data_IF_419230877313
#
_entry.id   IF_419230877313
#
_cell.length_a   1.000
_cell.length_b   1.000
_cell.length_c   1.000
_cell.angle_alpha   90.00
_cell.angle_beta   90.00
_cell.angle_gamma   90.00
#
_symmetry.space_group_name_H-M   'P 1'
#
loop_
_entity.id
_entity.type
_entity.pdbx_description
1 polymer ?
#
# COMPACT_ATOMS: atom_id res chain seq x y z
N UNK A 1 -13.80 4.00 14.69
CA UNK A 1 -12.62 3.75 14.27
C UNK A 1 -11.85 5.19 13.62
N UNK A 2 -10.49 5.53 13.75
CA UNK A 2 -10.52 6.54 13.34
C UNK A 2 -9.41 6.08 12.18
N UNK A 3 -9.85 7.05 10.66
CA UNK A 3 -8.82 7.08 9.38
C UNK A 3 -7.98 8.27 9.25
N UNK A 4 -7.41 8.49 8.83
CA UNK A 4 -5.99 9.32 8.12
C UNK A 4 -6.13 9.40 7.01
N UNK A 5 -6.35 10.64 6.38
CA UNK A 5 -6.17 10.51 5.11
C UNK A 5 -4.99 12.03 4.65
N UNK A 6 -4.33 12.04 3.92
CA UNK A 6 -3.45 12.75 3.54
C UNK A 6 -3.47 13.54 1.97
N UNK A 7 -3.38 14.61 1.58
CA UNK A 7 -3.12 15.41 0.08
C UNK A 7 -1.65 16.24 0.02
N UNK A 8 -1.65 16.52 -0.89
CA UNK A 8 -0.24 17.26 -1.65
C UNK A 8 -1.05 18.77 -2.29
N UNK A 9 -0.76 19.71 -1.43
CA UNK A 9 -0.68 20.93 -2.22
C UNK A 9 0.80 21.36 -3.43
N UNK A 10 0.32 21.88 -4.39
CA UNK A 10 1.67 22.08 -4.97
C UNK A 10 2.13 23.46 -4.51
N UNK A 11 3.54 23.42 -4.38
CA UNK A 11 4.67 24.61 -3.89
C UNK A 11 5.18 25.58 -5.46
N UNK A 12 3.77 25.34 -6.45
CA UNK A 12 4.39 25.74 -7.74
C UNK A 12 4.78 27.01 -7.78
N UNK A 13 4.05 28.03 -6.98
CA UNK A 13 3.74 29.52 -6.78
C UNK A 13 4.77 29.95 -6.28
N UNK A 14 5.16 29.48 -5.31
CA UNK A 14 6.49 30.17 -4.49
C UNK A 14 7.79 30.22 -5.57
N UNK A 15 8.06 31.77 -5.35
CA UNK A 15 9.23 32.38 -6.01
C UNK A 15 10.51 31.14 -5.81
N UNK A 16 11.33 31.55 -7.28
CA UNK A 16 12.85 30.75 -7.24
C UNK A 16 13.54 30.90 -5.56
N UNK A 17 13.91 32.22 -5.30
CA UNK A 17 14.09 32.48 -4.48
C UNK A 17 14.27 31.71 -3.03
N UNK A 18 12.85 31.42 -2.71
CA UNK A 18 11.96 31.03 -1.59
C UNK A 18 12.03 29.50 -1.70
N UNK A 19 12.58 28.78 -2.87
CA UNK A 19 12.48 27.76 -2.81
C UNK A 19 13.68 27.09 -3.22
N UNK A 20 14.94 28.15 -3.63
CA UNK A 20 16.43 27.47 -2.76
C UNK A 20 16.23 27.64 -1.62
N UNK A 21 16.25 28.48 -0.87
CA UNK A 21 15.76 28.88 0.75
C UNK A 21 15.42 27.66 0.91
N UNK A 22 14.29 27.30 0.57
CA UNK A 22 13.84 25.78 1.52
C UNK A 22 14.33 25.14 0.79
N UNK A 23 14.78 24.51 -0.41
CA UNK A 23 15.67 23.48 -0.54
C UNK A 23 17.18 23.23 0.35
N UNK A 24 17.70 24.54 0.71
CA UNK A 24 18.76 24.82 1.95
C UNK A 24 18.40 24.27 2.96
N UNK A 25 17.39 24.49 3.35
CA UNK A 25 16.76 24.08 4.51
C UNK A 25 16.87 22.50 5.07
N UNK A 26 16.13 22.01 3.36
CA UNK A 26 15.76 21.02 3.27
C UNK A 26 16.75 20.01 3.65
N UNK A 27 18.29 20.43 2.89
CA UNK A 27 19.90 19.78 2.67
C UNK A 27 19.92 19.72 4.07
N UNK A 28 20.23 21.00 4.88
CA UNK A 28 20.95 20.72 6.21
C UNK A 28 20.19 20.07 7.40
N UNK A 29 18.63 20.08 6.78
CA UNK A 29 17.45 19.43 8.02
C UNK A 29 18.04 17.76 7.65
N UNK A 30 18.13 17.23 6.45
CA UNK A 30 18.55 15.86 6.16
C UNK A 30 20.02 15.55 6.46
N UNK A 31 20.74 16.27 6.42
CA UNK A 31 21.94 15.74 7.13
C UNK A 31 21.90 15.82 8.74
N UNK A 32 20.86 16.33 9.15
CA UNK A 32 20.73 16.37 11.05
C UNK A 32 20.28 15.35 11.22
N UNK A 33 19.11 14.74 10.36
CA UNK A 33 18.29 13.55 10.71
C UNK A 33 19.42 12.42 10.35
N UNK A 34 20.78 12.50 9.37
CA UNK A 34 21.62 11.03 8.89
C UNK A 34 22.63 11.18 10.46
N UNK A 35 22.99 12.27 10.98
CA UNK A 35 23.69 12.47 12.53
C UNK A 35 22.45 11.69 13.14
N UNK A 36 21.54 11.48 13.23
CA UNK A 36 20.35 11.27 14.51
C UNK A 36 19.81 9.92 14.04
N UNK A 37 20.12 9.34 13.00
CA UNK A 37 19.90 8.25 12.44
C UNK A 37 21.62 7.21 12.78
N UNK A 38 22.40 7.61 12.25
CA UNK A 38 23.96 7.18 12.75
C UNK A 38 23.53 6.67 14.61
N UNK A 39 23.24 7.88 15.34
CA UNK A 39 23.34 7.75 16.96
C UNK A 39 22.34 6.65 16.98
N UNK A 40 20.86 6.80 16.65
CA UNK A 40 20.33 5.50 17.30
C UNK A 40 19.96 4.04 16.16
N UNK A 41 20.61 4.06 15.32
CA UNK A 41 20.90 3.07 14.71
C UNK A 41 21.56 1.87 15.86
N UNK A 42 22.60 2.35 16.41
CA UNK A 42 23.13 1.21 17.37
C UNK A 42 22.61 1.07 18.63
N UNK A 43 21.50 1.18 18.92
CA UNK A 43 20.41 1.20 20.29
C UNK A 43 19.54 0.53 20.22
N UNK A 44 19.42 -0.49 21.39
CA UNK A 44 18.46 -1.82 21.29
C UNK A 44 17.26 -0.78 20.99
N UNK A 45 16.67 -0.14 21.39
CA UNK A 45 15.37 0.74 21.09
C UNK A 45 15.37 2.03 22.13
N UNK A 46 14.68 2.86 21.40
CA UNK A 46 14.59 4.30 21.08
C UNK A 46 13.37 5.10 21.22
N UNK A 47 13.06 5.45 22.00
CA UNK A 47 10.95 6.45 21.81
C UNK A 47 11.24 7.90 21.85
N UNK A 48 10.14 8.43 21.37
CA UNK A 48 10.34 9.79 21.57
C UNK A 48 10.03 10.32 22.90
N UNK A 49 10.04 9.77 24.11
CA UNK A 49 9.73 10.39 25.72
C UNK A 49 11.34 10.20 26.43
N UNK A 50 12.14 9.76 25.71
CA UNK A 50 13.88 9.63 26.11
C UNK A 50 14.68 10.98 25.04
N UNK A 51 13.93 11.72 24.29
CA UNK A 51 14.37 13.00 23.60
C UNK A 51 14.46 13.96 24.95
N UNK A 52 15.49 13.84 25.42
CA UNK A 52 16.55 14.93 26.30
C UNK A 52 17.16 15.82 25.80
N UNK A 53 17.60 16.88 26.11
CA UNK A 53 18.49 18.16 25.53
C UNK A 53 19.44 17.88 25.12
N UNK A 54 20.23 17.06 25.88
CA UNK A 54 21.62 16.18 25.39
C UNK A 54 21.61 15.21 24.61
N UNK A 55 20.55 14.60 23.98
CA UNK A 55 20.65 13.92 22.75
C UNK A 55 19.92 14.87 21.78
N UNK A 56 19.02 15.69 21.87
CA UNK A 56 19.04 17.15 20.56
C UNK A 56 20.10 17.87 20.82
N UNK A 57 21.17 17.47 21.41
CA UNK A 57 22.00 18.76 21.01
C UNK A 57 23.59 18.39 20.39
N UNK A 58 23.33 16.87 20.09
CA UNK A 58 24.23 15.98 19.45
C UNK A 58 24.85 16.28 18.34
N UNK A 59 23.94 17.11 17.24
CA UNK A 59 24.29 17.58 16.50
C UNK A 59 24.74 19.26 16.28
N UNK A 60 25.24 19.81 17.54
CA UNK A 60 24.72 21.38 17.79
C UNK A 60 25.72 22.10 16.92
N UNK A 61 27.33 21.77 17.00
CA UNK A 61 28.22 21.93 16.34
C UNK A 61 28.40 21.44 15.18
N UNK A 62 27.90 21.29 14.71
CA UNK A 62 27.79 20.57 12.62
C UNK A 62 26.50 21.20 11.93
N UNK A 63 25.31 21.56 12.36
CA UNK A 63 24.33 22.37 11.93
C UNK A 63 24.07 23.60 12.59
N UNK A 64 23.47 24.44 11.60
CA UNK A 64 23.14 25.83 12.00
C UNK A 64 21.77 25.92 12.33
N UNK A 65 21.08 24.35 12.38
CA UNK A 65 19.40 24.62 13.04
C UNK A 65 18.98 24.44 14.01
N UNK A 66 17.94 25.00 14.80
CA UNK A 66 17.49 25.45 16.10
C UNK A 66 17.25 24.05 16.54
N UNK A 67 17.69 24.07 18.36
CA UNK A 67 17.04 23.08 18.88
C UNK A 67 15.44 22.30 18.46
N UNK A 68 14.90 22.98 17.90
CA UNK A 68 13.32 22.76 17.85
C UNK A 68 13.28 21.76 16.40
N UNK A 69 14.35 22.49 15.29
CA UNK A 69 14.69 21.38 14.05
C UNK A 69 15.23 20.51 14.23
N UNK A 70 16.05 20.65 15.05
CA UNK A 70 16.74 19.27 15.76
C UNK A 70 16.29 18.44 16.38
N UNK A 71 15.24 18.43 17.84
CA UNK A 71 14.11 17.80 17.99
C UNK A 71 13.34 17.08 17.01
N UNK A 72 12.59 17.91 16.12
CA UNK A 72 11.80 17.57 15.03
C UNK A 72 12.61 16.47 13.93
N UNK A 73 13.34 16.55 13.95
CA UNK A 73 14.88 16.02 12.69
C UNK A 73 15.23 14.53 13.50
N UNK A 74 15.26 14.52 14.93
CA UNK A 74 15.66 13.75 15.72
C UNK A 74 14.03 12.34 15.82
N UNK A 75 13.20 12.95 16.16
CA UNK A 75 11.70 12.06 16.32
C UNK A 75 11.55 11.70 14.83
N UNK A 76 11.96 11.99 13.55
CA UNK A 76 11.77 11.35 12.16
C UNK A 76 13.02 10.10 12.21
N UNK A 77 14.29 10.47 12.51
CA UNK A 77 15.54 9.53 12.29
C UNK A 77 14.73 8.35 13.27
N UNK A 78 14.36 8.45 14.81
CA UNK A 78 13.50 7.28 15.24
C UNK A 78 12.84 6.66 14.60
N UNK A 79 11.71 7.22 14.27
CA UNK A 79 10.75 6.85 12.94
C UNK A 79 11.47 5.89 11.81
N UNK A 80 12.18 6.44 11.62
CA UNK A 80 12.81 5.61 10.49
C UNK A 80 13.73 4.69 10.77
N UNK A 81 14.83 4.28 11.90
CA UNK A 81 15.18 3.26 12.51
C UNK A 81 14.10 2.38 12.88
N UNK A 82 13.05 2.60 13.11
CA UNK A 82 12.08 1.62 14.07
C UNK A 82 11.66 0.81 13.15
N UNK A 83 11.30 1.81 12.02
CA UNK A 83 10.60 1.01 11.18
C UNK A 83 11.33 0.00 9.75
N UNK A 84 12.68 0.16 10.05
CA UNK A 84 13.66 -0.35 9.35
C UNK A 84 13.70 -1.80 10.32
N UNK A 85 14.40 -1.86 11.34
CA UNK A 85 14.06 -2.27 12.73
C UNK A 85 12.77 -3.63 12.50
N UNK A 86 11.46 -3.17 12.70
CA UNK A 86 10.64 -3.51 12.71
C UNK A 86 10.00 -4.37 11.12
N UNK A 87 10.46 -4.13 10.32
CA UNK A 87 10.44 -5.00 8.86
C UNK A 87 11.09 -6.02 9.05
N UNK A 88 12.64 -5.40 9.23
CA UNK A 88 13.74 -7.01 9.19
C UNK A 88 13.08 -7.64 10.65
N UNK A 89 12.84 -7.57 11.61
CA UNK A 89 12.29 -8.43 12.48
C UNK A 89 10.69 -9.84 11.62
N UNK A 90 9.94 -8.58 11.55
CA UNK A 90 8.75 -9.24 10.98
C UNK A 90 9.28 -10.01 9.88
N UNK A 91 9.98 -10.14 8.65
CA UNK A 91 10.58 -10.58 7.63
C UNK A 91 11.66 -11.85 8.24
N UNK A 92 12.07 -11.73 8.99
CA UNK A 92 13.05 -12.81 10.33
C UNK A 92 11.88 -13.50 10.21
N UNK A 93 10.76 -13.31 11.43
CA UNK A 93 10.14 -14.05 12.03
C UNK A 93 9.44 -15.00 10.46
N UNK A 94 8.64 -14.07 9.40
CA UNK A 94 7.82 -14.84 8.25
C UNK A 94 9.23 -16.02 7.57
N UNK A 95 10.65 -16.00 7.72
CA UNK A 95 11.10 -16.70 6.88
C UNK A 95 11.57 -17.79 7.93
N UNK A 96 11.07 -17.63 9.58
CA UNK A 96 11.66 -18.59 10.90
C UNK A 96 10.09 -19.29 10.41
N UNK A 97 9.11 -18.82 10.37
CA UNK A 97 8.11 -19.57 10.38
C UNK A 97 8.05 -20.89 9.38
N UNK A 98 8.25 -20.06 7.93
CA UNK A 98 8.04 -21.15 6.62
C UNK A 98 8.95 -22.04 6.71
N UNK A 99 9.98 -22.47 7.72
CA UNK A 99 11.34 -23.23 8.21
C UNK A 99 10.59 -23.90 8.80
N UNK A 100 10.46 -23.53 9.63
CA UNK A 100 9.27 -24.45 11.19
C UNK A 100 8.10 -25.30 10.13
N UNK A 101 7.51 -24.70 9.48
CA UNK A 101 6.31 -25.15 8.58
C UNK A 101 6.85 -26.08 7.60
N UNK A 102 7.91 -26.24 7.32
CA UNK A 102 8.65 -27.22 5.96
C UNK A 102 9.29 -28.14 6.69
N UNK A 103 9.80 -27.78 7.61
CA UNK A 103 10.50 -28.82 8.88
C UNK A 103 9.83 -29.76 9.17
N UNK A 104 8.73 -29.45 9.70
CA UNK A 104 7.63 -29.99 9.99
C UNK A 104 7.05 -30.95 9.04
N UNK A 105 6.68 -30.56 7.54
CA UNK A 105 6.36 -31.51 6.82
C UNK A 105 7.51 -32.29 6.57
N UNK A 106 8.58 -31.98 6.43
CA UNK A 106 9.75 -33.03 5.78
C UNK A 106 9.33 -34.17 7.00
N UNK A 107 9.72 -34.31 8.22
CA UNK A 107 9.42 -34.50 8.93
C UNK A 107 8.65 -36.24 9.77
N UNK A 108 7.04 -35.00 9.00
CA UNK A 108 5.85 -36.12 8.90
C UNK A 108 5.80 -36.75 8.02
N UNK A 109 6.51 -37.21 6.55
CA UNK A 109 6.27 -37.14 5.33
C UNK A 109 7.11 -38.77 5.26
N UNK A 110 6.26 -40.04 4.82
CA UNK A 110 7.35 -41.27 5.01
C UNK A 110 7.86 -41.30 3.58
N UNK A 111 9.25 -41.93 3.16
CA UNK A 111 9.60 -41.95 1.94
C UNK A 111 8.74 -43.21 1.19
N UNK A 112 7.91 -43.77 1.50
CA UNK A 112 7.40 -44.85 1.12
C UNK A 112 6.79 -44.87 -0.86
N UNK A 113 6.60 -44.01 -0.96
CA UNK A 113 5.85 -43.54 -2.56
C UNK A 113 7.15 -42.50 -3.17
N UNK A 114 7.08 -42.70 -4.71
CA UNK A 114 7.97 -42.32 -5.60
C UNK A 114 7.82 -40.86 -5.43
N UNK A 115 6.31 -40.59 -5.60
CA UNK A 115 5.90 -39.04 -5.12
C UNK A 115 6.45 -38.58 -3.77
N UNK A 116 6.55 -39.06 -2.60
CA UNK A 116 6.82 -38.50 -1.30
C UNK A 116 8.38 -38.68 -1.26
N UNK A 117 9.08 -39.27 -2.04
CA UNK A 117 10.67 -39.43 -2.16
C UNK A 117 10.89 -38.03 -2.75
N UNK A 118 10.30 -37.77 -4.38
CA UNK A 118 10.43 -36.59 -4.95
C UNK A 118 10.34 -35.30 -4.36
N UNK A 119 9.29 -35.30 -3.69
CA UNK A 119 8.71 -34.25 -2.84
C UNK A 119 9.88 -34.16 -1.34
N UNK A 120 9.86 -34.62 -0.66
CA UNK A 120 11.00 -34.90 0.32
C UNK A 120 12.21 -33.99 -0.40
N UNK A 121 13.05 -34.37 -1.07
CA UNK A 121 14.09 -33.74 -1.70
C UNK A 121 13.67 -32.58 -2.16
N UNK A 122 12.72 -32.20 -2.71
CA UNK A 122 12.41 -30.43 -3.25
C UNK A 122 11.85 -29.73 -2.19
N UNK A 123 11.77 -30.37 -0.51
CA UNK A 123 11.74 -29.57 0.45
C UNK A 123 13.06 -29.49 1.06
N UNK A 124 13.67 -30.42 0.78
CA UNK A 124 15.11 -30.59 1.66
C UNK A 124 15.84 -29.05 0.97
N UNK A 125 15.96 -29.19 -0.26
CA UNK A 125 16.26 -28.38 -1.45
C UNK A 125 15.97 -26.61 -0.49
N UNK A 126 14.56 -26.46 -0.63
CA UNK A 126 13.73 -25.72 -0.46
C UNK A 126 14.38 -25.34 1.42
N UNK A 127 14.03 -25.85 1.83
CA UNK A 127 14.76 -26.10 3.74
C UNK A 127 16.13 -24.98 3.68
N UNK A 128 16.95 -25.73 3.17
CA UNK A 128 18.62 -24.92 2.93
C UNK A 128 18.76 -23.60 2.52
N UNK A 129 17.88 -23.30 1.12
CA UNK A 129 17.50 -22.36 0.53
C UNK A 129 17.26 -21.36 1.41
N UNK A 130 16.11 -21.45 2.31
CA UNK A 130 15.06 -20.72 3.12
C UNK A 130 16.23 -20.45 4.84
N UNK A 131 16.96 -21.01 5.55
CA UNK A 131 17.98 -21.28 5.86
C UNK A 131 18.81 -20.28 5.76
N UNK A 132 19.80 -20.53 4.56
CA UNK A 132 20.51 -19.79 3.48
C UNK A 132 20.11 -18.04 3.60
N UNK A 133 18.69 -17.99 3.15
CA UNK A 133 18.06 -16.91 2.96
C UNK A 133 17.30 -15.81 4.35
N UNK A 134 17.78 -16.60 5.65
CA UNK A 134 17.77 -16.48 7.18
C UNK A 134 18.52 -15.98 7.47
N UNK A 135 20.08 -16.40 7.22
CA UNK A 135 21.52 -16.57 7.71
C UNK A 135 22.40 -14.99 6.94
N UNK A 136 21.84 -14.83 5.74
CA UNK A 136 22.29 -13.77 4.53
C UNK A 136 21.37 -12.55 5.35
N UNK A 137 19.89 -12.17 5.44
CA UNK A 137 19.06 -11.69 5.97
C UNK A 137 19.78 -10.26 7.27
N UNK A 138 19.86 -9.07 6.39
CA UNK A 138 20.67 -8.06 7.30
C UNK A 138 20.14 -6.89 7.32
N UNK A 139 19.83 -5.91 8.40
CA UNK A 139 18.82 -4.72 7.73
C UNK A 139 20.02 -3.73 7.85
N UNK A 140 19.70 -3.14 7.28
CA UNK A 140 20.57 -1.63 5.91
C UNK A 140 19.77 -0.41 6.91
N UNK A 141 21.26 0.29 7.36
CA UNK A 141 20.74 1.24 8.18
C UNK A 141 20.09 2.53 6.89
N UNK A 142 19.07 3.13 7.46
CA UNK A 142 18.31 3.83 6.17
C UNK A 142 18.92 5.66 5.90
N UNK A 143 18.65 6.09 4.84
CA UNK A 143 19.42 7.33 4.79
C UNK A 143 18.29 7.98 4.42
N UNK A 144 17.88 9.47 4.79
CA UNK A 144 17.48 10.68 4.20
C UNK A 144 18.04 11.75 3.41
N UNK A 145 17.30 11.84 2.28
CA UNK A 145 17.58 12.38 0.97
C UNK A 145 17.69 13.83 1.27
N UNK A 146 17.18 14.18 2.53
CA UNK A 146 17.44 16.03 2.28
C UNK A 146 16.70 16.41 1.24
N UNK A 147 15.08 16.20 1.27
CA UNK A 147 14.21 16.60 0.00
C UNK A 147 13.05 16.86 0.82
N UNK A 148 13.06 16.11 2.01
CA UNK A 148 12.03 16.76 3.06
C UNK A 148 12.00 16.92 4.10
N UNK A 149 11.02 17.63 4.79
CA UNK A 149 11.26 17.22 6.26
C UNK A 149 9.66 17.37 6.73
N UNK A 150 9.28 16.78 8.07
CA UNK A 150 8.51 16.47 8.94
C UNK A 150 8.04 17.63 10.08
N UNK A 151 7.38 18.51 9.88
CA UNK A 151 7.05 19.69 11.42
C UNK A 151 5.48 19.61 11.59
N UNK A 152 6.06 20.19 12.57
CA UNK A 152 4.59 20.69 13.25
C UNK A 152 3.96 22.08 13.42
N UNK A 153 2.87 22.33 13.76
CA UNK A 153 2.73 24.19 13.97
C UNK A 153 3.87 24.58 14.40
N UNK A 154 4.47 24.21 15.31
CA UNK A 154 5.37 25.23 15.78
C UNK A 154 6.34 25.64 15.40
N UNK A 155 6.68 24.99 14.16
CA UNK A 155 7.43 25.53 13.32
C UNK A 155 7.03 25.72 12.25
N UNK A 156 5.80 25.36 11.60
CA UNK A 156 5.20 25.91 10.26
C UNK A 156 3.94 26.07 10.33
N UNK A 157 3.47 27.07 10.15
CA UNK A 157 1.75 27.84 10.34
C UNK A 157 1.16 27.64 8.79
N UNK A 158 -0.04 27.47 8.65
CA UNK A 158 -0.74 27.82 8.01
C UNK A 158 -1.65 28.96 8.23
N UNK A 159 -1.53 30.04 7.35
CA UNK A 159 -2.29 31.23 7.71
C UNK A 159 -3.32 31.30 6.39
N UNK A 160 -4.20 31.65 7.01
CA UNK A 160 -5.34 31.97 5.83
C UNK A 160 -5.15 33.80 5.87
N UNK A 161 -5.07 33.98 4.44
CA UNK A 161 -5.16 35.59 4.23
C UNK A 161 -6.14 36.25 4.60
N UNK A 162 -6.35 37.55 5.71
CA UNK A 162 -7.12 38.10 6.24
C UNK A 162 -7.92 38.62 4.38
N UNK A 163 -9.17 38.42 4.45
CA UNK A 163 -10.05 38.80 2.87
C UNK A 163 -9.34 40.53 2.74
N UNK A 164 -8.34 40.61 1.92
CA UNK A 164 -8.31 41.52 1.13
C UNK A 164 -8.50 41.07 -0.56
N UNK A 165 -8.92 42.47 -0.95
CA UNK A 165 -9.07 42.51 -2.08
C UNK A 165 -8.30 41.81 -3.18
N UNK A 166 -7.22 41.20 -3.22
CA UNK A 166 -5.84 40.96 -3.73
C UNK A 166 -5.54 39.65 -3.46
N UNK A 167 -6.11 38.71 -2.83
CA UNK A 167 -6.35 37.05 -2.27
C UNK A 167 -6.03 36.14 -3.12
N UNK A 168 -4.91 36.57 -4.06
CA UNK A 168 -4.40 35.30 -5.48
C UNK A 168 -4.12 33.66 -4.55
N UNK A 169 -4.31 33.53 -3.29
CA UNK A 169 -4.05 32.16 -2.87
C UNK A 169 -4.61 32.03 -1.93
N UNK A 170 -4.87 30.82 -1.53
CA UNK A 170 -6.10 30.40 -0.52
C UNK A 170 -5.24 30.11 1.03
N UNK A 171 -4.39 30.01 0.92
CA UNK A 171 -3.23 30.42 1.89
C UNK A 171 -1.90 30.31 1.90
N UNK A 172 -1.07 31.00 3.45
CA UNK A 172 0.25 30.66 3.12
C UNK A 172 0.59 30.11 3.82
N UNK A 173 1.69 29.38 3.86
CA UNK A 173 2.86 28.16 5.15
C UNK A 173 3.62 29.13 5.20
N UNK A 174 3.61 29.50 6.53
CA UNK A 174 4.80 30.55 7.30
C UNK A 174 5.87 29.66 7.84
N UNK A 175 6.61 29.27 7.76
CA UNK A 175 8.17 28.20 8.13
C UNK A 175 8.82 29.45 8.84
N UNK A 176 8.90 29.36 10.02
CA UNK A 176 9.58 30.20 11.08
C UNK A 176 10.23 29.34 11.84
N UNK A 177 11.42 29.83 11.93
CA UNK A 177 12.33 28.63 13.23
C UNK A 177 12.94 30.19 14.13
N UNK A 178 12.80 30.29 15.35
CA UNK A 178 13.24 31.26 16.29
C UNK A 178 14.66 30.89 16.70
N UNK A 179 15.48 31.70 16.31
CA UNK A 179 17.31 31.06 16.39
C UNK A 179 17.76 30.81 15.33
N UNK A 180 17.12 31.00 14.34
CA UNK A 180 17.90 30.72 13.13
C UNK A 180 17.42 31.85 12.12
N UNK A 181 16.21 33.53 12.40
CA UNK A 181 16.18 33.62 11.57
C UNK A 181 15.56 33.14 10.24
N UNK A 182 15.10 32.12 10.03
CA UNK A 182 14.47 31.53 8.77
C UNK A 182 12.89 32.07 9.09
N UNK A 183 13.04 32.68 7.86
CA UNK A 183 11.05 32.98 7.89
C UNK A 183 11.11 32.91 6.11
N UNK A 184 10.30 31.81 5.78
CA UNK A 184 9.71 31.38 4.42
C UNK A 184 7.99 31.47 4.37
N UNK A 185 7.83 32.55 3.54
CA UNK A 185 6.04 32.14 2.96
C UNK A 185 5.98 31.23 1.73
N UNK A 186 5.15 30.50 1.90
CA UNK A 186 5.29 29.15 0.88
C UNK A 186 3.48 29.75 0.48
N UNK A 187 2.98 30.12 -0.70
CA UNK A 187 1.56 30.83 -1.89
C UNK A 187 0.95 28.51 -1.45
N UNK A 188 -0.20 28.83 -1.23
CA UNK A 188 -1.11 27.35 -1.17
C UNK A 188 -2.18 27.43 -1.84
N UNK A 189 -2.68 27.04 -3.37
CA UNK A 189 -3.65 26.72 -3.72
C UNK A 189 -4.47 25.44 -3.08
N UNK A 190 -5.18 25.98 -2.39
CA UNK A 190 -6.49 24.12 -2.16
C UNK A 190 -7.32 23.90 -3.14
N UNK A 191 -6.65 22.52 -3.45
CA UNK A 191 -7.53 21.95 -4.77
C UNK A 191 -8.64 21.25 -4.25
N UNK A 192 -9.87 21.23 -5.30
CA UNK A 192 -11.08 19.86 -5.03
C UNK A 192 -10.70 19.05 -3.75
N UNK A 193 -9.92 17.82 -3.90
CA UNK A 193 -9.62 17.01 -2.93
C UNK A 193 -9.13 17.80 -1.72
N UNK A 194 -8.72 18.54 -1.25
CA UNK A 194 -8.03 19.45 -0.34
C UNK A 194 -9.69 19.94 0.41
N UNK A 195 -9.95 20.53 -0.57
CA UNK A 195 -11.59 21.37 0.29
C UNK A 195 -12.50 19.92 0.72
N UNK A 196 -12.58 19.17 -0.19
CA UNK A 196 -13.46 18.06 0.10
C UNK A 196 -12.88 16.87 1.76
N UNK A 197 -11.47 17.13 1.75
CA UNK A 197 -11.02 16.28 2.75
C UNK A 197 -11.38 17.57 4.12
N UNK A 198 -10.74 18.70 4.27
CA UNK A 198 -11.13 19.68 5.20
C UNK A 198 -12.00 19.55 5.50
N UNK A 199 -13.75 20.18 5.13
CA UNK A 199 -14.82 19.96 5.26
C UNK A 199 -15.39 18.76 5.43
N UNK A 200 -14.66 17.59 5.57
CA UNK A 200 -14.85 16.04 6.32
C UNK A 200 -14.40 15.72 7.40
N UNK A 201 -13.20 16.35 7.74
CA UNK A 201 -11.96 15.65 8.50
C UNK A 201 -11.33 17.37 9.39
N UNK A 202 -10.67 16.55 10.51
CA UNK A 202 -9.56 17.23 11.19
C UNK A 202 -8.39 17.19 11.22
N UNK A 203 -8.03 18.48 10.41
CA UNK A 203 -6.98 18.78 9.60
C UNK A 203 -5.88 18.62 11.12
N UNK A 204 -5.00 17.92 10.50
CA UNK A 204 -3.79 17.49 11.82
C UNK A 204 -2.37 18.92 11.49
N UNK A 205 -1.92 19.08 12.56
CA UNK A 205 -1.15 20.21 12.61
C UNK A 205 0.46 20.15 12.33
N UNK A 206 0.22 18.72 11.53
CA UNK A 206 2.00 18.47 11.27
C UNK A 206 1.74 18.17 9.38
N UNK A 207 2.82 18.48 9.07
CA UNK A 207 2.87 19.00 8.02
C UNK A 207 4.51 18.01 6.65
N UNK A 208 4.15 17.55 5.90
CA UNK A 208 5.24 17.39 5.50
C UNK A 208 5.80 18.01 4.20
N UNK A 209 6.67 18.96 4.12
CA UNK A 209 7.16 19.74 3.30
C UNK A 209 8.30 19.48 2.35
N UNK A 210 8.04 19.45 0.93
CA UNK A 210 8.99 19.29 0.30
C UNK A 210 8.91 20.88 -0.97
N UNK A 211 10.37 20.77 -1.49
CA UNK A 211 10.66 21.80 -2.86
C UNK A 211 9.31 21.59 -3.35
N UNK A 212 8.35 20.83 -3.86
CA UNK A 212 7.61 20.56 -5.00
C UNK A 212 6.12 20.59 -4.25
N UNK A 213 5.87 20.44 -2.96
CA UNK A 213 4.41 20.34 -2.15
C UNK A 213 4.70 20.68 -1.28
N UNK A 214 3.45 20.75 -0.42
CA UNK A 214 3.19 20.22 1.33
C UNK A 214 2.35 19.36 1.23
N UNK A 215 2.78 18.33 2.05
CA UNK A 215 1.28 17.25 2.39
C UNK A 215 1.06 17.96 3.34
N UNK A 216 -0.19 17.96 3.75
CA UNK A 216 -1.47 17.88 4.60
C UNK A 216 -1.85 16.30 5.06
N UNK A 217 -2.01 15.99 6.41
CA UNK A 217 -3.14 15.23 6.73
C UNK A 217 -4.40 15.25 7.16
N UNK A 218 -5.31 14.67 7.46
CA UNK A 218 -6.80 14.83 8.12
C UNK A 218 -7.34 13.58 8.53
N UNK A 219 -7.77 13.70 9.42
CA UNK A 219 -8.05 13.05 10.50
C UNK A 219 -9.93 13.10 10.47
N UNK A 220 -10.53 11.36 10.93
CA UNK A 220 -11.95 11.66 11.07
C UNK A 220 -12.22 10.04 11.54
N UNK A 221 -13.56 10.51 12.52
CA UNK A 221 -13.91 9.46 13.16
C UNK A 221 -14.68 8.99 12.11
N UNK A 222 -14.90 7.51 11.63
CA UNK A 222 -16.02 6.66 11.03
C UNK A 222 -16.52 6.03 12.37
N UNK A 223 -17.81 5.43 11.74
CA UNK A 223 -18.83 4.88 12.42
C UNK A 223 -18.15 3.32 12.71
N UNK A 224 -19.39 2.17 13.47
CA UNK A 224 -18.90 0.97 13.00
C UNK A 224 -19.53 0.28 12.08
N UNK A 225 -18.94 -0.37 11.56
CA UNK A 225 -19.10 -1.09 10.23
C UNK A 225 -20.07 -1.89 9.84
N UNK A 226 -20.63 -1.24 8.36
CA UNK A 226 -22.18 -1.65 8.36
C UNK A 226 -22.38 -3.59 8.78
N UNK A 227 -24.00 -4.00 9.04
CA UNK A 227 -23.84 -5.12 8.80
C UNK A 227 -24.01 -5.46 7.66
N UNK A 228 -23.67 -7.03 7.30
CA UNK A 228 -23.01 -7.58 5.93
C UNK A 228 -24.43 -8.36 5.21
N UNK A 229 -24.91 -7.15 4.79
CA UNK A 229 -25.84 -7.99 4.10
C UNK A 229 -25.67 -8.24 2.57
N UNK A 230 -25.30 -7.53 1.55
CA UNK A 230 -24.65 -7.03 0.30
C UNK A 230 -22.98 -7.41 0.26
N UNK A 231 -22.81 -8.66 -0.30
CA UNK A 231 -21.38 -9.50 -0.40
C UNK A 231 -21.07 -9.74 -2.05
N UNK A 232 -20.04 -8.69 -2.02
CA UNK A 232 -19.16 -9.26 -3.38
C UNK A 232 -17.76 -9.66 -3.64
N UNK A 233 -17.55 -10.72 -4.23
CA UNK A 233 -15.94 -11.62 -4.71
C UNK A 233 -15.73 -10.90 -5.98
N UNK A 234 -14.39 -10.12 -5.77
CA UNK A 234 -13.79 -9.41 -7.11
C UNK A 234 -12.61 -10.57 -7.44
N UNK A 235 -12.87 -10.61 -9.13
CA UNK A 235 -11.91 -11.05 -9.45
C UNK A 235 -11.03 -9.76 -10.64
N UNK A 236 -9.77 -9.70 -10.52
CA UNK A 236 -9.18 -8.62 -10.73
C UNK A 236 -8.30 -9.29 -12.04
N UNK A 237 -8.27 -8.24 -13.28
CA UNK A 237 -7.91 -8.85 -14.66
C UNK A 237 -7.35 -7.17 -15.19
N UNK A 238 -6.14 -7.48 -16.28
CA UNK A 238 -6.02 -7.12 -17.38
C UNK A 238 -7.06 -6.08 -18.40
N UNK A 239 -7.92 -7.46 -18.78
CA UNK A 239 -8.88 -7.59 -19.60
C UNK A 239 -10.25 -6.75 -19.10
N UNK A 240 -10.43 -6.84 -17.95
CA UNK A 240 -11.18 -5.87 -16.89
C UNK A 240 -10.65 -5.71 -15.71
N UNK A 241 -10.90 -4.43 -15.20
CA UNK A 241 -10.43 -4.09 -14.12
C UNK A 241 -10.96 -5.35 -12.74
N UNK A 242 -12.38 -5.23 -12.99
CA UNK A 242 -12.72 -6.14 -11.91
C UNK A 242 -14.34 -6.89 -12.45
N UNK A 243 -14.20 -8.11 -12.21
CA UNK A 243 -15.24 -8.96 -12.49
C UNK A 243 -15.68 -8.88 -11.02
N UNK A 244 -17.04 -9.25 -10.71
CA UNK A 244 -18.14 -9.18 -9.93
C UNK A 244 -18.65 -10.91 -9.85
N UNK A 245 -18.90 -11.06 -8.62
CA UNK A 245 -19.70 -12.00 -8.26
C UNK A 245 -21.50 -11.97 -9.14
N UNK A 246 -21.88 -10.54 -8.82
CA UNK A 246 -23.12 -10.15 -9.74
C UNK A 246 -22.85 -9.92 -11.34
N UNK A 247 -21.93 -10.80 -11.73
CA UNK A 247 -22.25 -10.96 -13.07
C UNK A 247 -21.75 -9.93 -13.79
N UNK A 248 -21.08 -8.33 -13.17
CA UNK A 248 -20.77 -7.54 -13.77
C UNK A 248 -19.35 -6.91 -14.39
N UNK A 249 -18.74 -6.58 -14.89
CA UNK A 249 -17.34 -6.25 -15.43
C UNK A 249 -17.41 -4.80 -15.71
N UNK A 250 -16.38 -4.25 -14.68
CA UNK A 250 -15.84 -2.83 -14.71
C UNK A 250 -14.21 -2.40 -15.50
N UNK A 251 -14.03 -1.14 -15.70
CA UNK A 251 -12.79 -1.05 -16.12
C UNK A 251 -12.42 -1.82 -17.51
N UNK A 252 -13.12 -2.52 -18.60
CA UNK A 252 -12.76 -2.75 -19.13
C UNK A 252 -11.54 -1.99 -20.42
N UNK A 253 -12.05 -0.78 -20.44
CA UNK A 253 -11.02 -0.08 -21.07
C UNK A 253 -9.36 0.04 -20.67
N UNK A 254 -8.95 -0.38 -19.09
CA UNK A 254 -7.80 -0.51 -18.52
C UNK A 254 -6.81 -0.81 -19.20
N UNK A 255 -7.09 -1.82 -19.99
CA UNK A 255 -6.09 -2.62 -21.31
C UNK A 255 -5.46 -1.25 -22.13
N UNK A 256 -6.60 -0.63 -22.73
CA UNK A 256 -5.64 0.53 -23.46
C UNK A 256 -5.09 1.42 -23.05
N UNK A 257 -5.13 2.04 -22.03
CA UNK A 257 -4.59 2.38 -20.83
C UNK A 257 -3.40 2.14 -20.59
N UNK A 258 -3.23 1.06 -20.29
CA UNK A 258 -2.00 -0.09 -19.77
C UNK A 258 -1.03 0.11 -21.49
N UNK A 259 -1.71 -0.36 -22.34
CA UNK A 259 -1.00 -0.35 -23.28
C UNK A 259 -0.50 0.99 -23.75
N UNK A 260 -1.01 2.15 -23.74
CA UNK A 260 -0.25 3.59 -24.35
C UNK A 260 0.13 3.95 -23.10
N UNK A 261 0.23 3.45 -22.08
CA UNK A 261 1.55 3.51 -20.76
C UNK A 261 3.01 3.15 -21.35
N UNK A 262 2.50 1.78 -22.30
CA UNK A 262 3.58 1.11 -22.30
C UNK A 262 4.38 1.71 -23.51
N UNK A 263 4.19 2.28 -24.64
CA UNK A 263 4.46 2.99 -25.84
C UNK A 263 5.40 4.23 -25.18
N UNK A 264 5.14 4.83 -24.20
CA UNK A 264 5.87 5.61 -23.72
C UNK A 264 7.17 5.78 -22.97
N UNK A 265 8.04 6.54 -23.22
CA UNK A 265 9.01 6.34 -22.87
C UNK A 265 9.22 6.48 -21.51
N UNK A 266 10.16 5.59 -20.53
CA UNK A 266 10.75 5.87 -19.13
C UNK A 266 10.91 6.74 -18.82
N UNK A 267 10.04 8.10 -18.15
CA UNK A 267 10.64 8.84 -17.53
C UNK A 267 10.32 10.30 -17.70
N UNK A 268 9.47 9.91 -18.99
CA UNK A 268 8.89 11.14 -19.50
C UNK A 268 7.41 11.81 -18.64
N UNK A 269 7.53 13.12 -19.89
CA UNK A 269 6.31 13.61 -19.00
C UNK A 269 4.58 13.00 -19.47
N UNK A 270 5.05 12.17 -21.04
CA UNK A 270 4.13 11.62 -21.65
C UNK A 270 3.97 9.81 -20.14
N UNK A 271 4.60 9.47 -20.06
CA UNK A 271 4.90 8.32 -18.89
C UNK A 271 3.83 8.97 -17.83
N UNK A 272 4.17 9.48 -17.37
CA UNK A 272 3.56 10.07 -16.23
C UNK A 272 2.24 10.67 -16.70
N UNK A 273 1.78 10.79 -17.12
CA UNK A 273 0.18 11.56 -17.87
C UNK A 273 -0.10 10.11 -17.30
N UNK A 274 -0.27 9.00 -18.77
CA UNK A 274 -0.12 7.79 -18.89
C UNK A 274 -0.87 6.69 -17.83
N UNK A 275 0.24 6.90 -16.76
CA UNK A 275 0.49 6.09 -15.46
C UNK A 275 -1.00 7.03 -14.71
N UNK A 276 -1.32 8.35 -14.58
CA UNK A 276 -2.37 9.33 -14.17
C UNK A 276 -3.54 8.68 -14.29
N UNK A 277 -3.12 8.69 -15.81
CA UNK A 277 -5.03 8.55 -16.42
C UNK A 277 -5.33 6.67 -16.18
N UNK A 278 -4.33 5.75 -15.51
CA UNK A 278 -4.92 4.47 -15.21
C UNK A 278 -4.79 4.49 -13.64
N UNK A 279 -4.41 5.50 -12.89
CA UNK A 279 -4.93 5.30 -11.46
C UNK A 279 -6.17 6.53 -11.47
N UNK A 280 -6.63 7.34 -12.56
CA UNK A 280 -8.24 8.11 -12.50
C UNK A 280 -9.05 7.08 -12.38
N UNK A 281 -8.91 5.93 -13.65
CA UNK A 281 -9.68 4.78 -14.02
C UNK A 281 -9.53 4.24 -12.86
N UNK A 282 -8.72 3.85 -12.16
CA UNK A 282 -8.83 2.40 -11.06
C UNK A 282 -9.69 3.15 -9.93
N UNK A 283 -9.55 4.59 -9.74
CA UNK A 283 -10.24 5.21 -8.48
C UNK A 283 -11.62 5.13 -8.86
N UNK A 284 -11.74 5.42 -10.01
CA UNK A 284 -13.60 5.65 -10.93
C UNK A 284 -14.22 4.00 -10.77
N UNK A 285 -13.25 3.35 -11.29
CA UNK A 285 -13.66 1.68 -10.91
C UNK A 285 -14.04 0.99 -9.53
N UNK A 286 -13.01 1.78 -8.74
CA UNK A 286 -13.18 1.28 -7.13
C UNK A 286 -14.52 1.48 -6.68
N UNK A 287 -15.02 2.97 -6.98
CA UNK A 287 -15.94 3.76 -6.18
C UNK A 287 -17.28 2.95 -6.59
N UNK A 288 -17.38 2.82 -8.11
CA UNK A 288 -18.46 1.92 -8.69
C UNK A 288 -18.64 0.53 -8.26
N UNK A 289 -17.84 -0.04 -7.98
CA UNK A 289 -17.56 -1.55 -7.33
C UNK A 289 -18.01 -1.50 -5.91
N UNK A 290 -17.71 -0.65 -5.19
CA UNK A 290 -17.79 -0.60 -3.50
C UNK A 290 -19.20 -0.34 -3.36
N UNK A 291 -20.34 0.63 -4.78
CA UNK A 291 -21.34 1.15 -4.42
C UNK A 291 -22.34 -0.03 -3.82
N UNK A 292 -23.51 0.51 -2.98
CA UNK A 292 -24.01 -0.23 -2.16
C UNK A 292 -23.62 -1.47 -1.65
N UNK A 293 -22.40 -2.25 -1.13
CA UNK A 293 -21.57 -3.05 -1.12
C UNK A 293 -21.60 -3.22 1.06
N UNK A 294 -21.61 -4.23 1.23
CA UNK A 294 -20.70 -4.40 2.61
C UNK A 294 -20.05 -4.93 2.98
N UNK A 295 -19.72 -5.75 2.18
CA UNK A 295 -18.43 -6.53 1.90
C UNK A 295 -18.01 -6.92 0.96
N UNK A 296 -16.65 -6.67 0.64
CA UNK A 296 -15.64 -6.69 -0.63
C UNK A 296 -14.72 -7.63 -0.43
N UNK A 297 -14.29 -8.64 -1.44
CA UNK A 297 -13.80 -9.96 -0.95
C UNK A 297 -12.86 -10.09 -2.22
N UNK A 298 -11.73 -9.92 -2.08
CA UNK A 298 -10.57 -10.12 -2.95
C UNK A 298 -9.58 -11.02 -3.30
N UNK A 299 -8.94 -11.42 -4.11
CA UNK A 299 -7.77 -12.31 -3.73
C UNK A 299 -6.19 -11.53 -3.71
N UNK A 300 -5.76 -12.33 -2.96
CA UNK A 300 -4.66 -12.15 -1.82
C UNK A 300 -3.19 -12.45 -3.17
N UNK A 301 -3.01 -11.64 -4.33
CA UNK A 301 -1.89 -11.78 -4.91
C UNK A 301 -0.78 -11.43 -4.28
N UNK A 302 0.42 -12.10 -3.99
CA UNK A 302 1.29 -11.73 -3.69
C UNK A 302 2.69 -11.85 -4.19
N UNK A 303 3.39 -10.87 -4.29
CA UNK A 303 4.57 -11.37 -5.49
C UNK A 303 4.09 -10.97 -6.97
N UNK A 304 3.20 -10.51 -7.87
CA UNK A 304 3.48 -10.87 -9.04
C UNK A 304 4.06 -10.54 -9.81
N UNK A 305 5.41 -9.53 -9.42
CA UNK A 305 6.34 -8.98 -10.18
C UNK A 305 7.96 -9.78 -10.03
N UNK A 306 7.81 -10.64 -8.45
CA UNK A 306 8.82 -10.66 -8.55
C UNK A 306 9.15 -12.51 -8.30
N UNK A 307 7.83 -13.18 -8.89
CA UNK A 307 7.52 -14.67 -9.13
C UNK A 307 8.36 -15.14 -10.18
N UNK A 308 9.66 -15.71 -9.94
CA UNK A 308 10.89 -16.25 -10.23
C UNK A 308 10.29 -17.38 -11.67
N UNK A 309 9.13 -18.23 -10.80
CA UNK A 309 8.22 -18.76 -11.65
C UNK A 309 7.78 -18.49 -13.05
N UNK A 310 7.07 -17.70 -13.18
CA UNK A 310 6.51 -16.75 -13.89
C UNK A 310 7.84 -16.12 -15.24
N UNK A 311 8.45 -16.02 -14.79
CA UNK A 311 10.03 -15.71 -15.72
C UNK A 311 10.54 -16.14 -16.70
N UNK A 312 10.03 -17.84 -16.54
CA UNK A 312 10.31 -18.28 -18.15
C UNK A 312 9.20 -18.70 -18.61
N UNK A 313 7.86 -18.34 -17.87
CA UNK A 313 6.74 -19.49 -18.94
C UNK A 313 6.04 -18.09 -19.46
N UNK A 314 5.66 -16.59 -18.81
CA UNK A 314 4.89 -15.42 -19.29
C UNK A 314 6.03 -14.00 -20.53
N UNK A 315 5.35 -14.62 -21.71
CA UNK A 315 5.81 -13.54 -22.76
C UNK A 315 6.70 -11.95 -22.15
N UNK A 316 7.47 -11.65 -22.79
CA UNK A 316 8.07 -9.80 -22.09
C UNK A 316 6.57 -9.03 -22.18
N UNK A 317 5.68 -9.16 -23.16
CA UNK A 317 4.53 -8.25 -23.00
C UNK A 317 3.68 -8.43 -22.14
N UNK A 318 3.01 -9.33 -21.80
CA UNK A 318 2.56 -10.29 -20.65
C UNK A 318 2.63 -9.45 -18.89
N UNK A 319 4.54 -10.01 -19.07
CA UNK A 319 5.13 -9.08 -18.11
C UNK A 319 5.34 -7.94 -17.76
N UNK A 320 5.58 -7.03 -18.77
CA UNK A 320 5.29 -5.97 -19.01
C UNK A 320 4.15 -4.92 -18.58
N UNK A 321 2.85 -5.71 -19.19
CA UNK A 321 1.86 -5.11 -18.53
C UNK A 321 1.38 -5.37 -17.19
N UNK A 322 1.76 -6.36 -16.39
CA UNK A 322 1.48 -7.01 -15.16
C UNK A 322 2.21 -6.12 -14.41
N UNK A 323 3.58 -5.85 -14.70
CA UNK A 323 4.20 -4.08 -13.86
C UNK A 323 3.42 -2.74 -14.19
N UNK A 324 2.87 -2.71 -15.46
CA UNK A 324 2.30 -1.33 -15.41
C UNK A 324 0.95 -1.17 -14.77
N UNK A 325 0.46 -2.53 -14.53
CA UNK A 325 -1.06 -2.70 -13.99
C UNK A 325 -1.53 -1.96 -12.57
N UNK A 326 -0.37 -1.67 -12.21
CA UNK A 326 -0.46 -1.29 -10.96
C UNK A 326 -1.49 -1.57 -9.72
N UNK A 327 -1.91 -3.18 -9.54
CA UNK A 327 -2.05 -3.88 -9.01
C UNK A 327 -2.21 -3.47 -7.40
N UNK A 328 -0.82 -3.40 -6.93
CA UNK A 328 -0.52 -2.53 -5.67
C UNK A 328 -1.56 -1.46 -4.86
N UNK A 329 -1.77 -0.10 -5.95
CA UNK A 329 -2.76 0.48 -5.71
C UNK A 329 -4.13 0.24 -5.78
N UNK A 330 -4.38 -0.75 -6.99
CA UNK A 330 -5.84 -0.78 -7.06
C UNK A 330 -6.78 -1.44 -5.38
N UNK A 331 -5.46 -2.45 -4.67
CA UNK A 331 -5.86 -2.77 -3.60
C UNK A 331 -6.11 -2.00 -2.45
N UNK A 332 -4.95 -1.22 -2.61
CA UNK A 332 -4.95 0.29 -1.16
C UNK A 332 -6.20 0.80 -1.86
N UNK A 333 -6.86 1.02 -2.84
CA UNK A 333 -7.69 2.03 -2.91
C UNK A 333 -9.01 1.43 -2.94
N UNK A 334 -8.99 0.07 -3.24
CA UNK A 334 -9.88 -0.23 -2.62
C UNK A 334 -10.58 -0.64 -0.62
N UNK A 335 -9.29 -0.92 -0.29
CA UNK A 335 -9.37 -0.97 1.21
C UNK A 335 -9.53 0.40 1.33
N UNK A 336 -9.06 1.56 0.99
CA UNK A 336 -9.40 2.99 1.58
C UNK A 336 -10.75 3.24 1.18
N UNK A 337 -11.24 3.15 0.26
CA UNK A 337 -12.45 3.27 -0.25
C UNK A 337 -13.73 2.40 0.95
N UNK A 338 -13.30 1.18 1.01
CA UNK A 338 -13.84 0.35 2.15
C UNK A 338 -14.44 0.70 3.80
N UNK A 339 -13.10 1.51 4.11
CA UNK A 339 -12.92 1.94 5.13
C UNK A 339 -13.64 3.51 5.36
N UNK A 340 -13.69 4.49 3.96
CA UNK A 340 -14.90 4.70 4.16
C UNK A 340 -15.75 5.25 4.36
N UNK A 341 -16.59 3.54 3.65
CA UNK A 341 -17.68 3.60 3.28
C UNK A 341 -18.05 2.88 4.39
N UNK A 342 -17.63 2.16 5.76
CA UNK A 342 -17.67 1.66 6.44
C UNK A 342 -18.19 0.03 5.98
N UNK A 343 -17.49 -0.03 4.54
CA UNK A 343 -17.96 -1.48 4.31
C UNK A 343 -16.98 -2.45 4.78
N UNK A 344 -16.95 -3.93 4.54
CA UNK A 344 -15.74 -4.63 5.37
C UNK A 344 -14.97 -5.21 4.16
N UNK A 345 -13.87 -5.10 4.37
CA UNK A 345 -12.55 -5.57 2.87
C UNK A 345 -11.91 -7.52 3.85
N UNK A 346 -11.96 -7.96 2.80
CA UNK A 346 -11.23 -9.20 3.00
C UNK A 346 -10.62 -9.48 1.94
N UNK A 347 -9.84 -10.62 1.73
CA UNK A 347 -8.67 -11.43 1.23
C UNK A 347 -8.57 -12.34 1.13
N UNK A 348 -8.80 -13.33 0.12
CA UNK A 348 -8.42 -15.20 0.06
C UNK A 348 -8.13 -15.65 -0.37
N UNK A 349 -7.11 -16.82 -0.72
CA UNK A 349 -6.45 -16.91 -1.22
C UNK A 349 -6.33 -17.86 -2.85
N UNK A 350 -5.63 -17.28 -4.03
CA UNK A 350 -5.79 -17.25 -5.64
C UNK A 350 -5.84 -19.24 -5.37
N UNK A 351 -6.04 -19.79 -4.93
CA UNK A 351 -5.73 -21.45 -5.52
C UNK A 351 -6.93 -21.53 -6.16
N UNK A 352 -6.78 -22.26 -7.06
CA UNK A 352 -7.87 -22.85 -8.28
C UNK A 352 -8.92 -22.13 -8.33
N UNK A 353 -8.94 -20.51 -8.24
CA UNK A 353 -10.59 -19.20 -8.45
C UNK A 353 -10.74 -19.85 -9.91
N UNK A 354 -9.92 -19.76 -10.60
CA UNK A 354 -9.87 -19.67 -11.88
C UNK A 354 -10.07 -20.77 -12.57
N UNK A 355 -10.20 -22.09 -12.24
CA UNK A 355 -10.13 -23.06 -13.17
C UNK A 355 -11.36 -24.42 -12.22
N UNK A 356 -11.80 -23.93 -10.90
CA UNK A 356 -12.71 -24.77 -10.50
C UNK A 356 -14.12 -24.28 -11.15
N UNK A 357 -14.90 -25.09 -11.29
CA UNK A 357 -16.17 -24.73 -11.69
C UNK A 357 -17.07 -24.06 -10.25
N UNK A 358 -17.92 -22.93 -10.39
CA UNK A 358 -19.05 -22.13 -9.61
C UNK A 358 -19.65 -22.85 -9.30
N UNK A 359 -20.17 -23.93 -9.97
CA UNK A 359 -21.70 -24.51 -9.88
C UNK A 359 -21.84 -25.49 -9.36
N UNK A 360 -20.54 -26.99 -9.86
CA UNK A 360 -20.42 -28.00 -9.36
C UNK A 360 -19.35 -28.72 -8.38
N UNK A 361 -18.01 -27.23 -8.36
CA UNK A 361 -17.20 -27.76 -7.93
C UNK A 361 -15.52 -28.34 -8.61
N UNK A 362 -16.04 -29.22 -9.77
CA UNK A 362 -14.95 -29.46 -10.08
C UNK A 362 -13.46 -28.62 -10.61
N UNK A 363 -13.13 -29.30 -10.44
CA UNK A 363 -11.39 -28.51 -10.60
C UNK A 363 -10.63 -28.49 -11.64
N UNK A 364 -10.30 -28.30 -12.88
CA UNK A 364 -9.57 -28.93 -14.22
C UNK A 364 -8.87 -27.76 -14.78
N UNK A 365 -8.12 -27.62 -15.06
CA UNK A 365 -7.32 -27.03 -16.11
C UNK A 365 -7.57 -26.26 -17.37
N UNK A 366 -8.51 -27.33 -18.19
CA UNK A 366 -9.53 -27.63 -19.46
C UNK A 366 -10.40 -26.79 -19.17
N UNK A 367 -10.94 -26.31 -18.23
CA UNK A 367 -12.38 -25.79 -17.88
C UNK A 367 -12.34 -24.47 -18.41
N UNK A 368 -11.02 -24.14 -18.24
CA UNK A 368 -11.12 -22.68 -19.12
C UNK A 368 -9.75 -22.24 -19.95
N UNK A 369 -11.10 -21.34 -21.31
CA UNK A 369 -9.82 -21.39 -22.79
C UNK A 369 -9.93 -19.70 -22.22
N UNK A 370 -8.98 -18.99 -22.55
CA UNK A 370 -8.76 -17.18 -22.62
C UNK A 370 -9.74 -17.03 -21.51
N UNK A 371 -10.50 -16.25 -22.17
CA UNK A 371 -11.69 -15.33 -21.55
C UNK A 371 -13.02 -16.17 -20.86
N UNK A 372 -13.26 -17.78 -21.83
CA UNK A 372 -14.44 -18.56 -21.89
C UNK A 372 -14.11 -19.91 -20.59
N UNK A 373 -15.11 -19.72 -19.99
CA UNK A 373 -15.30 -21.20 -18.96
C UNK A 373 -16.24 -22.02 -19.30
N UNK A 374 -15.72 -23.30 -19.48
CA UNK A 374 -16.71 -24.35 -19.82
C UNK A 374 -16.01 -25.54 -19.28
N UNK A 375 -17.19 -25.62 -17.96
CA UNK A 375 -17.11 -26.95 -17.13
C UNK A 375 -16.68 -28.48 -17.74
N UNK A 376 -16.18 -29.09 -17.28
CA UNK A 376 -15.99 -30.27 -17.87
C UNK A 376 -16.86 -31.76 -17.74
N UNK A 377 -17.60 -31.31 -16.37
CA UNK A 377 -17.84 -32.23 -15.74
C UNK A 377 -19.79 -31.74 -15.55
N UNK A 378 -19.87 -30.50 -15.86
CA UNK A 378 -21.35 -30.36 -15.71
C UNK A 378 -21.36 -29.53 -16.88
N UNK A 379 -21.06 -29.21 -17.34
CA UNK A 379 -21.22 -28.25 -19.08
C UNK A 379 -21.90 -26.95 -18.57
N UNK A 380 -21.69 -26.42 -17.06
CA UNK A 380 -21.74 -24.88 -17.17
C UNK A 380 -21.05 -24.04 -17.63
N UNK A 381 -21.04 -23.08 -18.43
CA UNK A 381 -20.59 -22.40 -19.46
C UNK A 381 -20.58 -20.81 -18.57
N UNK A 382 -19.77 -19.75 -18.67
CA UNK A 382 -19.53 -18.43 -17.92
C UNK A 382 -18.49 -17.76 -18.96
N UNK A 383 -17.95 -16.08 -18.28
CA UNK A 383 -17.14 -15.32 -18.46
C UNK A 383 -16.21 -16.39 -17.22
N UNK A 384 -14.97 -16.61 -17.53
CA UNK A 384 -14.01 -16.99 -16.76
C UNK A 384 -13.67 -16.52 -15.90
N UNK A 385 -13.46 -14.71 -15.71
CA UNK A 385 -13.39 -13.91 -14.75
C UNK A 385 -14.99 -14.05 -13.50
N UNK A 386 -15.81 -13.50 -14.43
CA UNK A 386 -17.21 -14.09 -13.47
C UNK A 386 -16.94 -15.02 -12.44
N UNK A 387 -16.71 -16.50 -12.96
CA UNK A 387 -16.67 -17.99 -12.45
C UNK A 387 -15.85 -17.19 -11.73
N UNK A 388 -14.47 -16.86 -11.67
CA UNK A 388 -13.72 -17.08 -10.63
C UNK A 388 -13.97 -15.71 -9.39
N UNK A 389 -14.69 -14.65 -10.00
CA UNK A 389 -15.48 -14.26 -8.58
C UNK A 389 -16.39 -14.66 -8.02
N UNK A 390 -17.01 -15.61 -8.37
CA UNK A 390 -18.54 -16.37 -7.76
C UNK A 390 -17.28 -17.56 -6.67
N UNK A 391 -16.16 -18.23 -7.30
CA UNK A 391 -15.50 -18.89 -6.34
C UNK A 391 -14.67 -18.35 -5.13
N UNK A 392 -14.39 -16.32 -5.71
CA UNK A 392 -14.03 -16.30 -4.66
C UNK A 392 -14.47 -15.66 -3.28
N UNK A 393 -15.94 -15.19 -3.58
CA UNK A 393 -17.14 -15.24 -2.97
C UNK A 393 -17.43 -16.44 -2.06
N UNK A 394 -17.57 -17.18 -3.11
CA UNK A 394 -18.13 -18.84 -1.77
C UNK A 394 -16.68 -19.38 -1.43
N UNK A 395 -15.84 -19.04 -1.26
CA UNK A 395 -14.52 -19.46 -0.74
C UNK A 395 -14.67 -18.93 0.32
N UNK A 396 -14.80 -17.63 0.54
CA UNK A 396 -15.01 -16.45 1.77
C UNK A 396 -16.15 -17.33 2.84
N UNK A 397 -17.59 -17.84 2.20
CA UNK A 397 -18.43 -17.72 3.04
C UNK A 397 -18.41 -19.22 3.21
N UNK A 398 -17.79 -20.23 2.87
CA UNK A 398 -17.50 -21.96 3.04
C UNK A 398 -16.57 -21.88 4.28
N UNK A 399 -15.46 -21.00 4.21
CA UNK A 399 -14.88 -20.71 5.31
C UNK A 399 -13.16 -21.39 4.93
N UNK A 400 -13.63 -22.20 3.54
CA UNK A 400 -12.39 -22.50 2.64
C UNK A 400 -11.55 -21.92 2.19
N UNK A 401 -10.43 -20.93 2.85
CA UNK A 401 -9.94 -19.70 2.30
C UNK A 401 -8.60 -20.29 1.34
N UNK A 402 -8.32 -21.67 0.93
CA UNK A 402 -7.47 -22.21 0.57
C UNK A 402 -6.19 -22.70 1.65
N UNK A 403 -5.02 -23.52 0.79
CA UNK A 403 -4.05 -24.17 1.80
C UNK A 403 -3.32 -23.10 2.29
N UNK A 404 -3.12 -21.73 1.78
CA UNK A 404 -2.11 -21.00 2.15
C UNK A 404 -2.33 -19.53 2.33
N UNK A 405 -3.70 -20.02 3.06
CA UNK A 405 -4.29 -18.70 4.04
C UNK A 405 -4.60 -18.79 5.38
N UNK A 406 -4.11 -18.44 6.28
CA UNK A 406 -4.59 -18.58 7.93
C UNK A 406 -5.03 -17.59 8.31
N UNK A 407 -6.13 -16.84 8.53
CA UNK A 407 -6.57 -15.68 8.65
C UNK A 407 -5.56 -15.58 10.33
N UNK A 408 -4.89 -14.17 10.19
CA UNK A 408 -3.70 -13.48 11.59
C UNK A 408 -5.20 -13.40 12.29
N UNK A 409 -5.67 -13.83 13.45
CA UNK A 409 -6.44 -12.84 14.65
C UNK A 409 -7.45 -11.94 14.53
N UNK A 410 -8.22 -12.09 13.32
CA UNK A 410 -9.82 -11.92 12.63
C UNK A 410 -10.50 -11.76 13.56
N UNK A 411 -11.19 -11.81 14.78
CA UNK A 411 -12.29 -12.54 15.14
C UNK A 411 -13.08 -12.57 14.15
N UNK A 412 -13.43 -14.04 14.20
CA UNK A 412 -14.32 -14.44 12.88
C UNK A 412 -15.67 -13.60 13.39
N UNK A 413 -16.18 -13.27 12.58
CA UNK A 413 -17.52 -12.53 12.59
C UNK A 413 -18.18 -13.78 12.31
N UNK A 414 -19.40 -14.35 13.71
CA UNK A 414 -19.81 -15.87 13.76
C UNK A 414 -20.74 -14.94 12.82
N UNK A 415 -20.74 -15.63 11.68
CA UNK A 415 -22.07 -15.92 10.40
C UNK A 415 -23.01 -15.89 11.24
N UNK A 416 -24.24 -15.23 11.60
CA UNK A 416 -25.40 -15.19 12.40
C UNK A 416 -25.74 -16.53 11.53
N UNK A 417 -26.28 -17.55 11.74
CA UNK A 417 -26.75 -19.26 11.50
C UNK A 417 -27.29 -18.95 9.87
N UNK A 418 -26.81 -19.04 9.18
CA UNK A 418 -27.61 -19.45 7.70
C UNK A 418 -28.30 -21.02 8.22
N UNK A 419 -28.88 -20.90 8.90
CA UNK A 419 -29.87 -22.07 9.44
C UNK A 419 -31.27 -21.55 9.08
N UNK A 420 -31.30 -20.84 8.00
CA UNK A 420 -32.71 -21.42 6.90
C UNK A 420 -32.70 -20.61 5.79
N UNK A 421 -32.49 -21.62 4.47
CA UNK A 421 -32.92 -21.43 3.30
C UNK A 421 -32.76 -23.11 2.80
#
# INVERSE_FOLDING_TARGET
MKIVRSTKCSTKFATKKKKDELNTVLKEYGKVVNIFISYFWDKPEFDNTQLLKPIVDIPMNQTWLSARLRKVAAREAIGMVASVKNVFEWNKEQLQESITRLDQKTRTTLPDTKKNRRDLNRWYKKLKALESKRSMLKAHKPKHKGNKMQVSCTIAELQTPKKTKDGEFDAWLHLASIGNKITIDIPINYHKHFNELNRRSVRQNAYIITSDYVQFSFERETGKKKEVKEIVGIDTGINALASTSDKIQFGRDIKELIEKSKRCQKGSKGKQRAINSIKQRINEVAKEVIKNKDLVIVEKLSNLNNNSKLKGRLSKNIRSSIGSWNYGYWLMRLEQLCEESRTSFRTVSPYNTSIKCSACGHTDRGNRVGEMFKCQSCDYTDNADINAALNIRERFLTGKYGSCYKPKNDTILECPELSSL
#
